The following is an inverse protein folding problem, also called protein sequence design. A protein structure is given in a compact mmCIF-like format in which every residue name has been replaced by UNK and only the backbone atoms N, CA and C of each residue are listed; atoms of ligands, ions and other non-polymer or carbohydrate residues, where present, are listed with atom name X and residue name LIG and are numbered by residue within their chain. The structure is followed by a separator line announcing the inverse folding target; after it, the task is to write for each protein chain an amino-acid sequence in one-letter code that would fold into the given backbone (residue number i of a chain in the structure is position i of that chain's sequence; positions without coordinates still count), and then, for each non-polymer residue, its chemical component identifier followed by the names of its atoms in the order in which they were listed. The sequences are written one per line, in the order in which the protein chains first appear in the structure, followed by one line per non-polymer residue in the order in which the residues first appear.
data_IF_886936555383
#
_entry.id   IF_886936555383
#
_cell.length_a   1.000
_cell.length_b   1.000
_cell.length_c   1.000
_cell.angle_alpha   90.00
_cell.angle_beta   90.00
_cell.angle_gamma   90.00
#
_symmetry.space_group_name_H-M   'P 1'
#
loop_
_entity.id
_entity.type
_entity.pdbx_description
1 polymer ?
#
# COMPACT_ATOMS: atom_id res chain seq x y z
N UNK A 1 1.36 20.86 10.03
CA UNK A 1 2.30 20.51 8.62
C UNK A 1 1.34 18.82 8.64
N UNK A 2 1.31 18.82 7.21
CA UNK A 2 0.44 18.19 6.32
C UNK A 2 1.29 16.85 5.37
N UNK A 3 0.18 15.76 5.16
CA UNK A 3 0.70 14.89 4.60
C UNK A 3 -0.21 15.03 3.59
N UNK A 4 0.20 14.81 2.24
CA UNK A 4 -0.17 14.87 0.90
C UNK A 4 -0.18 13.34 0.50
N UNK A 5 -1.87 12.89 0.37
CA UNK A 5 -2.08 11.54 -0.54
C UNK A 5 -2.46 11.42 -1.32
N UNK A 6 -1.67 11.48 -2.57
CA UNK A 6 -2.49 11.18 -4.36
C UNK A 6 -2.38 9.46 -4.63
N UNK A 7 -3.69 9.53 -4.83
CA UNK A 7 -3.89 8.23 -5.39
C UNK A 7 -3.84 7.96 -6.52
N UNK A 8 -2.81 6.83 -7.19
CA UNK A 8 -2.49 7.68 -8.50
C UNK A 8 -3.08 6.28 -9.44
N UNK A 9 -3.72 5.20 -8.84
CA UNK A 9 -4.54 3.90 -9.66
C UNK A 9 -4.29 2.89 -8.64
N UNK A 10 -5.25 1.98 -8.98
CA UNK A 10 -5.17 0.70 -8.07
C UNK A 10 -4.92 0.32 -7.19
N UNK A 11 -3.66 -0.21 -7.12
CA UNK A 11 -2.79 -0.03 -5.43
C UNK A 11 -1.97 0.99 -5.23
N UNK A 12 -1.64 1.82 -6.24
CA UNK A 12 -0.75 2.98 -6.46
C UNK A 12 -0.94 4.33 -5.74
N UNK A 13 -0.61 4.66 -4.28
CA UNK A 13 0.29 5.71 -3.81
C UNK A 13 1.32 6.75 -3.89
N UNK A 14 1.23 8.26 -4.12
CA UNK A 14 2.12 9.24 -3.71
C UNK A 14 2.01 9.54 -2.34
N UNK A 15 3.24 9.20 -1.22
CA UNK A 15 3.13 9.93 -0.31
C UNK A 15 4.05 11.31 -0.21
N UNK A 16 3.46 12.75 0.18
CA UNK A 16 4.74 13.46 0.12
C UNK A 16 4.56 14.01 1.33
N UNK A 17 5.87 14.26 2.22
CA UNK A 17 5.76 14.99 3.33
C UNK A 17 5.92 16.70 3.05
N UNK A 18 5.68 17.49 4.36
CA UNK A 18 5.82 18.70 3.73
C UNK A 18 7.22 19.51 3.93
N UNK A 19 7.94 18.32 4.39
CA UNK A 19 9.50 18.37 4.04
C UNK A 19 10.24 18.25 2.40
N UNK A 20 9.41 17.44 1.79
CA UNK A 20 9.32 17.31 0.23
C UNK A 20 9.78 16.15 0.11
N UNK A 21 9.83 15.13 1.03
CA UNK A 21 9.68 13.58 1.53
C UNK A 21 9.00 13.29 0.35
N UNK A 22 9.13 12.38 -1.15
CA UNK A 22 8.06 11.99 -1.81
C UNK A 22 8.67 10.49 -1.51
N UNK A 23 7.36 9.50 -1.50
CA UNK A 23 7.34 8.07 -1.29
C UNK A 23 6.23 7.32 -1.88
N UNK A 24 6.48 6.64 -2.93
CA UNK A 24 5.25 5.49 -2.99
C UNK A 24 5.12 4.31 -2.55
N UNK A 25 3.57 3.79 -2.57
CA UNK A 25 3.38 2.86 -2.26
C UNK A 25 3.01 1.91 -3.56
N UNK A 26 3.43 0.18 -3.42
CA UNK A 26 2.50 -0.38 -4.20
C UNK A 26 2.60 0.32 -5.90
N UNK A 27 3.89 0.65 -6.39
CA UNK A 27 3.43 1.80 -7.78
C UNK A 27 2.79 0.82 -9.11
N UNK A 28 1.55 0.37 -9.17
CA UNK A 28 1.05 -0.60 -10.32
C UNK A 28 0.41 0.75 -10.84
N UNK A 29 1.15 0.56 -12.12
CA UNK A 29 0.52 2.24 -12.76
C UNK A 29 -0.03 1.89 -14.21
N UNK A 30 0.34 0.46 -14.30
CA UNK A 30 -0.03 0.07 -15.75
C UNK A 30 -1.43 -1.12 -15.52
N UNK A 31 -2.64 -0.21 -15.38
CA UNK A 31 -3.98 -0.53 -15.13
C UNK A 31 -4.68 -0.45 -16.68
N UNK A 32 -5.62 -1.89 -16.89
CA UNK A 32 -6.65 -1.86 -18.02
C UNK A 32 -7.90 -1.68 -17.60
N UNK A 33 -8.51 -0.58 -18.49
CA UNK A 33 -9.78 -0.27 -17.68
C UNK A 33 -10.80 -1.69 -18.27
N UNK A 34 -10.59 -2.79 -19.05
CA UNK A 34 -11.52 -3.68 -19.86
C UNK A 34 -11.35 -4.54 -18.37
N UNK A 35 -10.32 -4.61 -17.39
CA UNK A 35 -10.37 -5.34 -16.36
C UNK A 35 -11.16 -4.62 -14.83
N UNK A 36 -11.72 -3.00 -15.15
CA UNK A 36 -11.94 -2.38 -14.33
C UNK A 36 -10.60 -1.62 -13.72
N UNK A 37 -9.67 -1.61 -13.81
CA UNK A 37 -8.43 -1.25 -13.15
C UNK A 37 -7.77 -0.26 -13.94
N UNK A 38 -8.07 0.54 -13.49
CA UNK A 38 -7.85 1.86 -13.39
C UNK A 38 -6.50 2.53 -14.30
N UNK A 39 -5.97 2.71 -15.74
CA UNK A 39 -4.94 3.60 -15.80
C UNK A 39 -4.06 4.24 -14.86
N UNK A 40 -2.92 3.83 -14.45
CA UNK A 40 -2.35 4.61 -13.91
C UNK A 40 -2.17 6.52 -14.24
N UNK A 41 -2.54 7.25 -12.74
CA UNK A 41 -2.81 8.65 -13.25
C UNK A 41 -0.59 9.20 -13.98
N UNK A 42 -0.01 8.93 -13.93
CA UNK A 42 1.83 8.97 -14.10
C UNK A 42 2.09 7.71 -14.87
N UNK A 43 3.29 8.36 -15.58
CA UNK A 43 4.51 7.15 -15.96
C UNK A 43 5.42 7.01 -15.02
N UNK A 44 6.32 6.32 -14.88
CA UNK A 44 7.77 5.41 -14.03
C UNK A 44 8.50 7.01 -14.52
N UNK A 45 8.35 7.25 -15.33
CA UNK A 45 9.30 8.56 -15.23
C UNK A 45 9.25 9.99 -14.64
N UNK A 46 7.71 10.24 -13.92
CA UNK A 46 7.50 11.51 -13.26
C UNK A 46 7.85 11.19 -11.95
N UNK A 47 8.21 10.07 -11.47
CA UNK A 47 9.08 9.72 -10.35
C UNK A 47 10.58 9.83 -9.69
N UNK A 48 11.35 10.26 -10.30
CA UNK A 48 12.63 10.86 -10.58
C UNK A 48 13.08 11.21 -9.07
N UNK A 49 12.25 11.96 -8.48
CA UNK A 49 13.15 12.41 -7.35
C UNK A 49 12.39 11.13 -6.04
N UNK A 50 11.64 10.81 -6.38
CA UNK A 50 11.02 9.43 -5.61
C UNK A 50 12.61 9.40 -4.53
N UNK A 51 12.06 8.90 -3.10
CA UNK A 51 13.38 8.86 -2.43
C UNK A 51 13.07 7.38 -1.67
N UNK A 52 11.80 6.82 -1.54
CA UNK A 52 11.43 5.70 -0.99
C UNK A 52 10.41 4.93 -2.29
N UNK A 53 10.45 3.73 -2.17
CA UNK A 53 9.41 2.86 -2.58
C UNK A 53 9.34 1.75 -1.83
N UNK A 54 7.77 1.64 -1.60
CA UNK A 54 7.64 0.65 -0.43
C UNK A 54 6.54 -0.07 -1.45
N UNK A 55 6.70 -1.70 -1.21
CA UNK A 55 6.07 -3.00 -1.91
C UNK A 55 5.58 -4.35 -0.63
N UNK A 56 4.79 -4.05 -0.63
CA UNK A 56 3.98 -4.66 0.42
C UNK A 56 4.65 -6.41 -0.05
N UNK A 57 3.81 -6.90 -0.76
CA UNK A 57 4.24 -7.85 -1.16
C UNK A 57 4.38 -8.32 -2.76
N UNK A 58 5.05 -9.82 -3.43
CA UNK A 58 5.59 -9.67 -4.31
C UNK A 58 4.39 -9.84 -5.85
N UNK A 59 3.74 -9.89 -5.36
CA UNK A 59 2.00 -9.96 -6.70
C UNK A 59 2.61 -8.49 -7.74
N UNK A 60 2.38 -8.73 -8.73
CA UNK A 60 2.40 -7.82 -10.27
C UNK A 60 1.93 -6.64 -9.93
N UNK A 61 0.58 -6.82 -9.60
CA UNK A 61 -0.08 -5.55 -9.62
C UNK A 61 0.39 -4.84 -7.92
N UNK A 62 1.32 -5.07 -7.44
CA UNK A 62 1.99 -4.46 -6.08
C UNK A 62 3.61 -4.02 -6.50
N UNK A 63 3.83 -5.04 -7.19
CA UNK A 63 5.56 -4.50 -7.35
C UNK A 63 5.33 -3.43 -8.81
N UNK A 64 4.48 -3.47 -10.08
CA UNK A 64 3.72 -2.86 -10.66
C UNK A 64 5.36 -2.31 -11.45
N UNK A 65 5.71 -0.86 -11.50
CA UNK A 65 7.25 -0.14 -12.08
C UNK A 65 7.65 -0.08 -10.53
N UNK A 66 7.71 -0.67 -9.74
CA UNK A 66 9.31 -0.26 -8.49
C UNK A 66 10.01 -0.47 -8.90
N UNK A 67 10.48 -1.37 -9.43
CA UNK A 67 11.84 -1.70 -10.23
C UNK A 67 12.08 -0.40 -10.86
N UNK A 68 11.58 -0.24 -11.60
CA UNK A 68 12.12 0.84 -12.82
C UNK A 68 11.81 2.16 -12.59
N UNK A 69 11.30 2.56 -11.39
CA UNK A 69 11.42 3.65 -10.80
C UNK A 69 12.71 3.51 -9.98
N UNK A 70 13.11 2.56 -9.45
CA UNK A 70 14.11 2.64 -8.52
C UNK A 70 15.52 2.70 -9.72
N UNK A 71 15.32 2.23 -10.93
CA UNK A 71 16.56 2.28 -11.73
C UNK A 71 16.89 3.49 -11.91
N UNK A 72 15.93 4.46 -12.09
CA UNK A 72 16.01 6.49 -12.79
C UNK A 72 15.51 7.18 -11.55
N UNK A 73 15.53 6.68 -10.39
CA UNK A 73 15.64 8.17 -9.29
C UNK A 73 16.90 7.12 -8.16
N UNK A 74 17.22 8.26 -6.79
CA UNK A 74 18.00 7.66 -6.20
C UNK A 74 17.10 7.42 -4.90
N UNK A 75 15.66 6.42 -5.04
CA UNK A 75 15.05 6.09 -4.53
C UNK A 75 15.36 4.26 -3.87
N UNK A 76 15.49 4.08 -2.52
CA UNK A 76 15.80 3.01 -1.79
C UNK A 76 14.45 2.04 -2.17
N UNK A 77 14.25 0.68 -2.06
CA UNK A 77 13.27 -0.11 -2.44
C UNK A 77 13.13 -1.13 -1.07
N UNK A 78 11.47 -0.62 -0.12
CA UNK A 78 11.85 -1.13 1.07
C UNK A 78 10.67 -2.00 0.54
N UNK A 79 11.17 -3.86 1.11
CA UNK A 79 10.21 -4.45 0.83
C UNK A 79 10.33 -5.88 1.71
N UNK A 80 9.71 -6.95 1.35
CA UNK A 80 9.40 -8.30 1.77
C UNK A 80 10.97 -8.96 1.40
N UNK A 81 11.21 -9.93 1.92
CA UNK A 81 12.34 -11.10 1.63
C UNK A 81 12.20 -11.77 -0.37
N UNK A 82 10.44 -11.83 -0.52
CA UNK A 82 10.45 -12.06 -1.66
C UNK A 82 10.56 -11.61 -2.98
N UNK A 83 10.31 -10.09 -2.48
CA UNK A 83 10.56 -8.91 -3.49
C UNK A 83 11.72 -9.06 -3.60
N UNK A 84 12.66 -8.96 -2.28
CA UNK A 84 13.92 -8.54 -2.52
C UNK A 84 14.11 -9.45 -3.36
N UNK A 85 14.36 -10.78 -3.55
CA UNK A 85 15.41 -11.63 -4.47
C UNK A 85 14.75 -11.41 -5.91
N UNK A 86 13.05 -10.99 -6.01
CA UNK A 86 12.79 -11.08 -7.58
C UNK A 86 13.85 -9.21 -8.22
N UNK A 87 13.78 -8.48 -7.03
CA UNK A 87 14.33 -7.14 -7.30
C UNK A 87 15.74 -7.49 -7.91
N UNK A 88 16.72 -8.47 -6.82
CA UNK A 88 18.07 -8.72 -7.29
C UNK A 88 18.01 -9.41 -8.48
N UNK A 89 17.47 -10.12 -8.42
CA UNK A 89 17.58 -11.39 -10.13
C UNK A 89 16.92 -11.02 -10.79
N UNK A 90 15.63 -10.22 -11.43
CA UNK A 90 14.77 -10.42 -12.62
C UNK A 90 15.62 -8.77 -13.27
N UNK A 91 15.37 -7.49 -11.50
CA UNK A 91 15.52 -6.25 -12.43
C UNK A 91 17.02 -5.63 -11.72
N UNK A 92 17.95 -6.65 -11.07
CA UNK A 92 19.44 -6.42 -11.06
C UNK A 92 19.95 -5.35 -9.82
N UNK A 93 18.84 -4.84 -9.02
CA UNK A 93 18.73 -3.64 -8.53
C UNK A 93 19.96 -4.28 -7.46
N UNK A 94 20.92 -3.21 -7.17
CA UNK A 94 22.09 -3.43 -5.92
C UNK A 94 21.35 -3.34 -4.67
N UNK A 95 22.21 -4.49 -3.88
CA UNK A 95 21.53 -4.87 -2.42
C UNK A 95 21.74 -4.26 -1.38
N UNK A 96 22.60 -2.62 -1.33
CA UNK A 96 22.29 -1.48 -0.76
C UNK A 96 21.29 -0.50 -1.14
N UNK A 97 20.52 -0.47 -2.00
CA UNK A 97 19.61 -0.01 -2.46
C UNK A 97 18.10 -0.68 -2.02
N UNK A 98 18.40 -2.08 -1.12
CA UNK A 98 16.95 -2.59 -0.72
C UNK A 98 17.05 -3.05 0.57
N UNK A 99 15.95 -2.44 1.27
CA UNK A 99 16.04 -2.46 2.73
C UNK A 99 14.66 -3.27 2.89
N UNK A 100 15.27 -4.60 3.18
CA UNK A 100 14.53 -5.77 3.47
C UNK A 100 13.66 -5.48 4.91
N UNK A 101 12.63 -5.85 5.02
CA UNK A 101 11.95 -5.97 6.29
C UNK A 101 10.99 -7.33 6.50
N UNK A 102 10.79 -7.45 7.55
CA UNK A 102 9.94 -8.73 8.10
C UNK A 102 8.83 -8.23 8.86
N UNK A 103 7.97 -8.78 9.28
CA UNK A 103 7.09 -8.65 10.98
C UNK A 103 7.85 -7.60 11.55
N UNK A 104 7.43 -6.57 12.41
CA UNK A 104 7.88 -6.05 13.54
C UNK A 104 9.29 -5.17 13.29
N UNK A 105 9.85 -5.34 11.81
CA UNK A 105 11.29 -4.21 11.79
C UNK A 105 10.74 -2.91 11.17
N UNK A 106 11.47 -1.63 12.12
CA UNK A 106 10.86 -0.41 11.52
C UNK A 106 12.67 0.01 11.31
N UNK A 107 12.39 0.93 10.05
CA UNK A 107 13.58 1.74 9.73
C UNK A 107 13.09 3.07 9.67
N UNK A 108 14.18 3.89 9.95
CA UNK A 108 13.75 5.51 9.83
C UNK A 108 14.63 5.85 8.80
N UNK A 109 13.93 6.71 7.73
CA UNK A 109 14.04 7.62 6.41
C UNK A 109 13.55 9.07 6.32
N UNK A 110 14.75 9.85 7.07
CA UNK A 110 14.67 11.21 7.13
C UNK A 110 13.22 11.59 8.37
N UNK A 111 12.39 12.09 7.56
CA UNK A 111 11.26 12.57 8.78
C UNK A 111 10.11 11.19 8.81
N UNK A 112 10.07 10.44 8.14
CA UNK A 112 9.37 8.88 8.03
C UNK A 112 9.78 7.92 8.50
N UNK A 113 9.54 7.39 9.21
CA UNK A 113 9.29 5.92 10.19
C UNK A 113 8.43 5.17 9.67
N UNK A 114 9.36 4.26 8.77
CA UNK A 114 8.13 2.56 8.16
C UNK A 114 8.69 1.74 9.46
N UNK A 115 7.28 1.32 9.75
CA UNK A 115 7.20 -0.03 10.49
C UNK A 115 6.26 -1.45 10.00
N UNK A 116 7.32 -2.49 9.71
CA UNK A 116 6.44 -3.61 8.88
C UNK A 116 5.34 -4.34 9.96
N UNK A 117 4.48 -4.61 9.63
CA UNK A 117 3.29 -5.06 10.26
C UNK A 117 2.77 -6.75 9.52
N UNK A 118 2.63 -7.66 9.99
CA UNK A 118 1.56 -9.10 9.27
C UNK A 118 1.04 -8.43 8.58
N UNK A 119 0.77 -8.84 7.62
CA UNK A 119 -0.96 -8.78 6.40
C UNK A 119 -1.11 -10.40 6.28
N UNK A 120 -2.13 -11.11 6.05
CA UNK A 120 -2.69 -12.19 5.94
C UNK A 120 -3.08 -12.68 4.51
N UNK A 121 -2.10 -12.77 3.57
CA UNK A 121 -2.25 -13.37 2.23
C UNK A 121 -0.60 -13.53 1.66
N UNK A 122 -0.66 -13.68 0.38
CA UNK A 122 0.79 -14.51 -0.07
C UNK A 122 1.51 -13.25 -1.10
N UNK A 123 3.01 -14.13 -0.18
CA UNK A 123 4.02 -13.21 -1.07
C UNK A 123 4.90 -14.52 -1.18
N UNK A 124 5.40 -14.34 -2.75
CA UNK A 124 6.15 -15.61 -2.95
C UNK A 124 7.31 -15.51 -4.38
N UNK A 125 8.00 -16.12 -4.76
CA UNK A 125 9.44 -15.49 -5.91
C UNK A 125 9.50 -16.91 -6.00
N UNK A 126 9.47 -17.18 -7.76
CA UNK A 126 10.36 -18.22 -8.03
C UNK A 126 11.87 -17.43 -8.47
N UNK A 127 12.76 -18.00 -8.04
CA UNK A 127 14.32 -17.68 -7.89
C UNK A 127 15.03 -18.47 -8.64
N UNK A 128 16.43 -18.31 -8.98
CA UNK A 128 17.55 -19.37 -9.27
C UNK A 128 17.56 -20.62 -8.70
N UNK A 129 17.56 -20.38 -7.29
CA UNK A 129 17.45 -21.41 -6.13
C UNK A 129 16.43 -21.60 -5.92
N UNK A 130 15.21 -21.75 -6.91
CA UNK A 130 13.66 -22.32 -5.84
C UNK A 130 12.62 -21.11 -6.16
N UNK A 131 11.80 -21.91 -5.30
CA UNK A 131 10.52 -21.11 -5.03
C UNK A 131 10.49 -20.33 -3.22
N UNK A 132 10.63 -18.93 -3.03
CA UNK A 132 10.68 -18.37 -2.00
C UNK A 132 9.51 -17.76 -1.95
N UNK A 133 8.97 -18.39 -0.05
CA UNK A 133 7.59 -17.80 0.32
C UNK A 133 8.28 -17.07 1.46
N UNK A 134 7.13 -15.77 1.34
CA UNK A 134 7.84 -14.91 2.46
C UNK A 134 6.47 -14.35 3.11
N UNK A 135 6.36 -13.67 4.40
CA UNK A 135 5.01 -12.89 4.72
C UNK A 135 4.70 -11.83 4.26
N UNK A 136 3.51 -11.31 3.25
CA UNK A 136 3.20 -10.20 3.17
C UNK A 136 3.03 -9.08 4.32
N UNK A 137 3.54 -8.18 3.82
CA UNK A 137 3.41 -7.03 4.93
C UNK A 137 2.34 -6.00 4.54
N UNK A 138 2.07 -4.97 5.64
CA UNK A 138 1.39 -3.89 5.94
C UNK A 138 2.12 -2.88 6.35
N UNK A 139 1.95 -1.77 6.10
CA UNK A 139 3.29 -0.73 6.76
C UNK A 139 2.30 0.18 7.35
N UNK A 140 3.24 0.81 8.59
CA UNK A 140 2.52 1.89 9.53
C UNK A 140 3.44 2.84 9.35
N UNK A 141 3.35 3.81 8.51
CA UNK A 141 4.22 4.76 7.90
C UNK A 141 3.99 6.29 9.21
N UNK A 142 4.80 6.36 10.51
CA UNK A 142 4.78 7.34 11.34
C UNK A 142 5.84 8.67 10.85
N UNK A 143 5.59 9.84 10.59
CA UNK A 143 5.84 11.12 10.08
C UNK A 143 6.36 11.98 11.68
N UNK A 144 7.57 12.67 11.35
CA UNK A 144 7.88 13.27 12.36
C UNK A 144 6.97 14.73 12.87
N UNK A 145 6.01 14.72 12.50
CA UNK A 145 4.81 15.51 12.32
C UNK A 145 4.05 14.71 13.48
N UNK A 146 4.01 14.06 13.69
CA UNK A 146 2.91 13.03 14.45
C UNK A 146 1.58 12.15 13.73
N UNK A 147 1.51 12.56 12.36
CA UNK A 147 0.61 11.87 11.41
C UNK A 147 0.83 10.37 11.51
N UNK A 148 0.01 9.30 11.42
CA UNK A 148 0.61 8.40 11.14
C UNK A 148 -0.69 7.02 10.11
N UNK A 149 0.07 7.05 9.15
CA UNK A 149 -0.95 6.21 7.97
C UNK A 149 -0.72 4.53 7.86
N UNK A 150 -1.98 4.26 8.40
CA UNK A 150 -1.87 2.45 7.74
C UNK A 150 -1.75 1.93 6.35
N UNK A 151 -0.82 1.75 6.14
CA UNK A 151 -1.21 0.92 4.43
C UNK A 151 -1.14 -0.49 4.16
N UNK A 152 -2.34 -0.84 4.20
CA UNK A 152 -2.87 -2.27 4.55
C UNK A 152 -1.95 -3.49 3.33
N UNK A 153 -1.84 -2.65 2.25
CA UNK A 153 -1.62 -3.82 1.20
C UNK A 153 -2.85 -4.27 0.99
N UNK A 154 -2.46 -5.80 0.34
CA UNK A 154 -3.30 -6.94 0.43
C UNK A 154 -3.80 -7.88 1.64
N UNK A 155 -4.72 -7.73 2.39
CA UNK A 155 -5.09 -8.72 3.95
C UNK A 155 -6.44 -9.08 3.79
N UNK A 156 -6.01 -10.17 4.23
CA UNK A 156 -7.67 -10.75 4.56
C UNK A 156 -7.93 -10.24 6.10
N UNK A 157 -9.37 -10.41 6.30
CA UNK A 157 -9.84 -9.93 7.90
C UNK A 157 -8.49 -10.72 9.05
N UNK A 158 -8.31 -9.65 10.00
CA UNK A 158 -7.45 -10.79 11.21
C UNK A 158 -7.21 -10.04 12.19
N UNK A 159 -7.71 -10.29 13.43
CA UNK A 159 -7.80 -9.96 14.73
C UNK A 159 -7.18 -8.87 14.95
N UNK A 160 -5.81 -9.02 14.42
CA UNK A 160 -4.50 -8.31 14.97
C UNK A 160 -4.78 -6.72 14.24
N UNK A 161 -5.48 -6.59 13.64
CA UNK A 161 -5.57 -4.58 13.02
C UNK A 161 -6.18 -4.10 14.26
N UNK A 162 -7.27 -4.61 14.96
CA UNK A 162 -7.86 -4.26 16.26
C UNK A 162 -6.34 -4.05 17.21
N UNK A 163 -5.56 -4.87 17.65
CA UNK A 163 -4.70 -4.82 18.51
C UNK A 163 -3.52 -3.72 17.23
N UNK A 164 -3.58 -3.53 16.17
CA UNK A 164 -2.69 -2.10 15.55
C UNK A 164 -3.62 -1.21 15.81
N UNK A 165 -4.71 -0.83 15.79
CA UNK A 165 -5.45 0.62 16.73
C UNK A 165 -5.48 0.78 17.67
N UNK A 166 -5.50 -0.24 18.42
CA UNK A 166 -4.91 -0.25 20.09
C UNK A 166 -3.71 0.52 20.37
N UNK A 167 -2.91 0.02 19.73
CA UNK A 167 -1.19 0.29 20.17
C UNK A 167 -0.31 1.55 19.00
N UNK A 168 -0.97 1.58 17.71
CA UNK A 168 -0.66 2.35 16.92
C UNK A 168 -1.02 3.53 16.77
N UNK A 169 -2.39 3.31 17.04
CA UNK A 169 -3.50 4.94 16.20
C UNK A 169 -3.44 5.67 15.32
N UNK A 170 -3.34 4.66 14.29
CA UNK A 170 -3.20 5.29 13.30
C UNK A 170 -4.41 6.20 12.64
N UNK A 171 -4.27 6.83 12.10
CA UNK A 171 -5.31 8.23 11.43
C UNK A 171 -6.11 8.46 10.70
N UNK A 172 -5.41 7.67 9.50
CA UNK A 172 -5.57 7.03 8.19
C UNK A 172 -4.92 5.64 7.48
N UNK A 173 -6.31 4.96 7.21
CA UNK A 173 -6.39 3.57 6.64
C UNK A 173 -6.15 3.80 5.09
N UNK A 174 -5.27 3.54 4.22
CA UNK A 174 -5.81 2.67 2.81
C UNK A 174 -5.61 1.28 3.28
N UNK A 175 -6.92 0.46 2.83
CA UNK A 175 -7.43 -0.52 2.67
C UNK A 175 -6.99 -1.23 1.27
N UNK A 176 -6.73 -1.93 1.07
CA UNK A 176 -7.17 -3.27 -0.54
C UNK A 176 -8.81 -3.66 -0.13
N UNK A 177 -9.22 -3.20 -1.29
CA UNK A 177 -10.78 -4.10 -0.82
C UNK A 177 -11.34 -4.30 -2.09
N UNK A 178 -12.23 -5.01 -2.08
CA UNK A 178 -12.73 -5.90 -3.44
C UNK A 178 -11.66 -6.87 -3.60
N UNK A 179 -11.63 -7.37 -4.89
CA UNK A 179 -10.32 -8.23 -5.54
C UNK A 179 -10.66 -9.04 -6.47
N UNK A 180 -9.99 -10.15 -7.24
CA UNK A 180 -10.33 -10.54 -8.62
C UNK A 180 -11.06 -11.51 -8.14
N UNK A 181 -11.71 -11.85 -9.38
CA UNK A 181 -12.42 -13.45 -9.83
C UNK A 181 -11.34 -14.30 -10.52
N UNK A 182 -10.83 -15.29 -10.05
CA UNK A 182 -10.20 -16.18 -11.02
C UNK A 182 -10.96 -17.38 -10.56
N UNK A 183 -11.09 -18.01 -12.24
CA UNK A 183 -12.00 -19.38 -12.14
C UNK A 183 -13.37 -19.41 -11.50
N UNK A 184 -14.03 -18.08 -11.54
CA UNK A 184 -15.50 -18.12 -10.14
C UNK A 184 -15.38 -18.20 -8.81
N UNK A 185 -13.94 -18.04 -8.62
CA UNK A 185 -13.43 -17.96 -6.71
C UNK A 185 -13.25 -16.75 -6.84
N UNK A 186 -13.95 -15.57 -6.01
CA UNK A 186 -13.15 -14.17 -5.28
C UNK A 186 -12.18 -14.92 -4.85
N UNK A 187 -11.05 -14.21 -4.89
CA UNK A 187 -9.80 -13.83 -4.28
C UNK A 187 -9.90 -12.19 -3.69
N UNK A 188 -10.48 -12.49 -2.42
CA UNK A 188 -10.85 -11.13 -2.37
C UNK A 188 -10.24 -10.85 -0.97
N UNK A 189 -9.45 -9.86 -0.74
CA UNK A 189 -8.34 -9.02 0.45
C UNK A 189 -9.60 -9.10 1.55
N UNK A 190 -10.49 -7.82 1.30
CA UNK A 190 -11.04 -7.57 2.64
C UNK A 190 -12.48 -7.50 1.99
N UNK A 191 -13.52 -8.21 1.76
CA UNK A 191 -14.69 -7.50 1.66
C UNK A 191 -15.28 -6.35 1.99
N UNK A 192 -16.13 -5.50 1.39
CA UNK A 192 -16.30 -4.13 2.00
C UNK A 192 -17.05 -4.00 2.80
N UNK A 193 -17.66 -4.62 3.51
CA UNK A 193 -18.12 -4.56 5.12
C UNK A 193 -16.63 -5.38 5.75
N UNK A 194 -15.95 -6.16 5.54
CA UNK A 194 -15.12 -6.55 6.50
C UNK A 194 -13.63 -5.27 6.35
N UNK A 195 -13.69 -4.42 5.27
CA UNK A 195 -12.56 -3.34 4.70
C UNK A 195 -13.61 -2.28 6.46
N UNK A 196 -14.74 -1.91 5.54
CA UNK A 196 -15.44 -0.56 6.93
C UNK A 196 -15.19 -1.41 8.24
N UNK A 197 -15.13 -2.64 8.58
CA UNK A 197 -14.89 -3.06 9.81
C UNK A 197 -13.53 -3.12 10.51
N UNK A 198 -12.42 -3.65 9.90
CA UNK A 198 -10.48 -2.86 9.83
C UNK A 198 -10.95 -1.79 9.67
N UNK A 199 -11.36 -0.76 8.98
CA UNK A 199 -11.54 0.44 9.35
C UNK A 199 -11.99 0.87 11.00
N UNK A 200 -13.12 0.73 11.27
CA UNK A 200 -13.29 0.81 12.54
C UNK A 200 -12.63 -0.05 14.03
N UNK A 201 -12.15 -1.04 13.60
CA UNK A 201 -10.77 -1.73 14.72
C UNK A 201 -9.53 -0.88 14.93
N UNK A 202 -9.15 -0.19 13.61
CA UNK A 202 -7.77 0.57 13.42
C UNK A 202 -7.99 1.88 14.14
N UNK A 203 -9.39 2.24 14.41
CA UNK A 203 -9.51 3.55 15.05
C UNK A 203 -9.13 5.01 14.05
N UNK A 204 -9.28 4.86 12.91
CA UNK A 204 -8.70 5.68 12.19
C UNK A 204 -9.83 7.13 12.09
N UNK A 205 -9.34 8.36 11.37
CA UNK A 205 -9.99 9.30 11.00
C UNK A 205 -11.07 9.26 9.74
N UNK A 206 -9.95 8.70 9.00
CA UNK A 206 -10.12 8.68 7.53
C UNK A 206 -9.70 7.04 6.77
N UNK A 207 -10.27 6.95 5.95
CA UNK A 207 -10.45 5.39 5.37
C UNK A 207 -10.61 5.76 3.26
N UNK A 208 -9.36 5.20 3.08
CA UNK A 208 -9.33 5.28 1.43
C UNK A 208 -9.08 3.57 1.26
N UNK A 209 -10.32 3.89 -0.09
CA UNK A 209 -10.02 2.15 -0.58
C UNK A 209 -9.18 2.06 -1.51
N UNK A 210 -8.47 1.30 -2.06
CA UNK A 210 -7.70 1.19 -3.35
C UNK A 210 -8.13 -0.44 -3.66
N UNK A 211 -7.45 -1.20 -4.46
CA UNK A 211 -7.53 -2.69 -5.22
C UNK A 211 -8.97 -2.70 -5.55
N UNK A 212 -9.71 -1.94 -5.93
CA UNK A 212 -11.18 -2.05 -6.46
C UNK A 212 -11.52 -2.01 -7.86
N UNK A 213 -12.63 -2.82 -8.03
CA UNK A 213 -12.99 -2.83 -9.72
C UNK A 213 -14.39 -2.03 -9.57
N UNK A 214 -14.28 -1.61 -11.06
CA UNK A 214 -15.76 -0.96 -11.15
C UNK A 214 -16.07 -0.36 -9.96
N UNK A 215 -17.65 -0.19 -9.25
CA UNK A 215 -18.43 1.02 -8.40
C UNK A 215 -18.22 0.24 -7.34
N UNK A 216 -16.95 -0.80 -6.58
CA UNK A 216 -16.52 -1.08 -5.65
C UNK A 216 -16.25 -0.29 -4.15
N UNK A 217 -15.32 0.36 -4.78
CA UNK A 217 -15.11 1.98 -4.17
C UNK A 217 -16.32 2.56 -3.47
N UNK A 218 -17.28 2.73 -4.41
CA UNK A 218 -18.65 3.20 -4.01
C UNK A 218 -19.43 2.79 -2.93
N UNK A 219 -19.73 0.92 -2.85
CA UNK A 219 -20.20 0.16 -2.15
C UNK A 219 -18.86 -0.08 -1.10
N UNK A 220 -17.75 0.28 -1.11
CA UNK A 220 -17.04 0.42 0.22
C UNK A 220 -17.18 1.85 1.14
N UNK A 221 -17.79 3.08 0.51
CA UNK A 221 -18.16 3.91 1.19
C UNK A 221 -19.68 4.07 1.71
N UNK A 222 -20.23 2.98 1.16
CA UNK A 222 -21.75 2.41 1.86
C UNK A 222 -21.93 2.00 2.87
N UNK A 223 -20.86 1.11 2.86
CA UNK A 223 -20.51 0.33 3.96
C UNK A 223 -19.70 0.46 5.15
N UNK A 224 -18.84 1.74 4.69
CA UNK A 224 -18.28 2.35 5.58
C UNK A 224 -19.24 3.63 6.47
N UNK A 225 -19.96 4.26 6.11
CA UNK A 225 -21.10 4.84 6.61
C UNK A 225 -21.99 3.89 7.24
N UNK A 226 -22.37 3.12 7.01
CA UNK A 226 -23.26 2.24 8.12
C UNK A 226 -22.23 1.50 9.13
N UNK A 227 -21.24 1.11 8.76
CA UNK A 227 -20.96 0.04 10.24
C UNK A 227 -19.80 1.64 10.68
N UNK A 228 -19.45 2.11 10.56
CA UNK A 228 -18.49 3.44 10.99
C UNK A 228 -18.04 4.52 10.54
N UNK A 229 -19.74 5.22 11.04
CA UNK A 229 -20.39 6.11 10.53
C UNK A 229 -19.54 7.84 10.62
N UNK A 230 -18.29 7.35 11.82
CA UNK A 230 -18.04 8.22 12.62
C UNK A 230 -16.26 8.74 11.47
N UNK A 231 -16.08 7.61 10.71
CA UNK A 231 -15.03 7.67 9.68
C UNK A 231 -15.55 8.27 8.69
N UNK A 232 -14.40 9.41 8.21
CA UNK A 232 -14.36 10.04 7.06
C UNK A 232 -13.82 9.05 5.53
N UNK A 233 -14.71 8.63 4.75
CA UNK A 233 -14.37 7.91 3.59
C UNK A 233 -13.62 8.96 2.48
N UNK A 234 -12.60 8.34 1.77
CA UNK A 234 -12.23 9.39 0.68
C UNK A 234 -11.90 8.31 -0.15
N UNK A 235 -12.95 8.59 -1.16
CA UNK A 235 -12.68 7.98 -2.37
C UNK A 235 -12.21 8.78 -3.53
N UNK A 236 -10.97 8.64 -3.78
CA UNK A 236 -10.16 9.50 -4.45
C UNK A 236 -10.26 8.52 -6.24
N UNK A 237 -9.87 9.42 -7.04
CA UNK A 237 -9.62 9.29 -8.50
C UNK A 237 -8.51 9.35 -8.63
N UNK A 238 -7.77 8.55 -9.74
CA UNK A 238 -6.35 8.54 -10.03
C UNK A 238 -5.87 9.61 -10.47
N UNK A 239 -4.64 10.50 -10.12
CA UNK A 239 -4.49 11.91 -9.85
C UNK A 239 -4.92 12.79 -8.76
N UNK A 240 -6.14 12.79 -7.97
CA UNK A 240 -6.56 13.40 -7.02
C UNK A 240 -5.78 12.99 -5.76
N UNK A 241 -5.40 14.00 -4.88
CA UNK A 241 -4.39 14.28 -3.99
C UNK A 241 -5.83 14.55 -2.84
N UNK A 242 -5.12 13.73 -1.36
CA UNK A 242 -6.09 14.46 -0.11
C UNK A 242 -4.82 14.54 1.06
N UNK A 243 -5.26 16.15 1.40
CA UNK A 243 -3.61 16.60 2.35
C UNK A 243 -4.74 16.56 3.79
N UNK A 244 -3.35 15.31 4.31
CA UNK A 244 -4.23 14.87 6.00
C UNK A 244 -3.23 15.85 6.84
N UNK A 245 -4.11 16.78 7.84
CA UNK A 245 -3.16 16.93 9.06
C UNK A 245 -3.94 16.80 10.42
N UNK A 246 -2.88 16.48 11.34
CA UNK A 246 -3.59 16.41 12.60
C UNK A 246 -4.41 17.89 13.44
#
# INVERSE_FOLDING_TARGET
MTIDIRYLGWTAFQLTTEKGTTMLLDPMLNGDPKDGIPPGAEKPEAFQEAKLILVTHTATDHVGQAFDIVKISDAVLVCDVATKFRALEEAGIAEDRIYQMVSGVRYVFGDVKVKALPARHLSFARTAGGFINAQPLSYLLSFATGERIFFGGDTSIHGDLKLYGELYRPHVAILGVGGVDVHGQSLTELYLDEAALAAGWLGVRVAIPMHYRFDEGNEFMDALKKQAPDIEGKLLRPGESFSFAL
#
